data_IF_082123426513
#
_entry.id   IF_082123426513
#
_cell.length_a   1.000
_cell.length_b   1.000
_cell.length_c   1.000
_cell.angle_alpha   90.00
_cell.angle_beta   90.00
_cell.angle_gamma   90.00
#
_symmetry.space_group_name_H-M   'P 1'
#
loop_
_entity.id
_entity.type
_entity.pdbx_description
1 polymer ?
#
# COMPACT_ATOMS: atom_id res chain seq x y z
N UNK A 1 -28.72 -41.33 45.10
CA UNK A 1 -28.51 -39.88 44.57
C UNK A 1 -27.08 -40.02 43.88
N UNK A 2 -27.74 -39.64 42.76
CA UNK A 2 -26.82 -39.52 41.42
C UNK A 2 -26.54 -38.04 41.06
N UNK A 3 -25.30 -37.95 41.02
CA UNK A 3 -24.63 -36.97 40.68
C UNK A 3 -24.52 -36.47 39.33
N UNK A 4 -25.21 -35.50 38.83
CA UNK A 4 -25.42 -35.51 37.02
C UNK A 4 -23.61 -34.86 37.33
N UNK A 5 -22.88 -34.97 36.11
CA UNK A 5 -22.24 -33.88 35.97
C UNK A 5 -22.65 -32.96 34.72
N UNK A 6 -22.95 -31.56 34.95
CA UNK A 6 -23.02 -30.63 34.23
C UNK A 6 -22.10 -30.64 33.62
N UNK A 7 -22.26 -30.66 32.09
CA UNK A 7 -20.95 -30.42 31.04
C UNK A 7 -21.56 -28.59 30.65
N UNK A 8 -20.38 -28.06 30.36
CA UNK A 8 -21.27 -26.61 29.91
C UNK A 8 -20.61 -26.95 28.63
N UNK A 9 -21.61 -26.92 27.57
CA UNK A 9 -21.10 -26.81 26.09
C UNK A 9 -21.06 -25.45 26.19
N UNK A 10 -19.67 -24.78 25.43
CA UNK A 10 -19.64 -24.03 24.82
C UNK A 10 -19.49 -24.04 23.11
N UNK A 11 -21.18 -23.12 23.13
CA UNK A 11 -21.51 -23.49 22.05
C UNK A 11 -20.51 -22.44 21.23
N UNK A 12 -19.21 -22.63 20.54
CA UNK A 12 -18.55 -22.25 19.55
C UNK A 12 -19.30 -22.01 18.12
N UNK A 13 -19.89 -20.70 17.92
CA UNK A 13 -20.35 -20.61 16.89
C UNK A 13 -19.24 -20.13 15.84
N UNK A 14 -19.02 -21.16 14.78
CA UNK A 14 -18.28 -20.93 13.60
C UNK A 14 -19.38 -20.22 13.28
N UNK A 15 -18.88 -19.19 13.08
CA UNK A 15 -19.52 -18.38 12.21
C UNK A 15 -18.80 -18.19 11.10
N UNK A 16 -19.42 -18.70 10.25
CA UNK A 16 -18.56 -19.13 8.80
C UNK A 16 -18.70 -17.60 8.05
N UNK A 17 -17.86 -16.51 7.93
CA UNK A 17 -17.40 -15.60 7.42
C UNK A 17 -18.66 -14.98 6.12
N UNK A 18 -19.15 -14.26 6.53
CA UNK A 18 -20.55 -14.21 5.22
C UNK A 18 -19.92 -13.43 4.38
N UNK A 19 -20.24 -14.16 2.75
CA UNK A 19 -19.36 -13.50 1.38
C UNK A 19 -20.18 -12.32 1.46
N UNK A 20 -19.94 -11.20 1.23
CA UNK A 20 -20.16 -9.47 1.59
C UNK A 20 -21.04 -9.03 0.39
N UNK A 21 -21.99 -8.58 0.33
CA UNK A 21 -22.75 -8.07 -0.73
C UNK A 21 -21.88 -6.96 -1.89
N UNK A 22 -22.33 -7.35 -2.42
CA UNK A 22 -22.24 -6.62 -4.29
C UNK A 22 -21.82 -5.48 -4.17
N UNK A 23 -20.83 -4.61 -4.10
CA UNK A 23 -20.96 -3.40 -4.09
C UNK A 23 -22.05 -2.35 -4.96
N UNK A 24 -22.42 -1.36 -4.24
CA UNK A 24 -23.32 -0.35 -4.84
C UNK A 24 -23.14 0.84 -5.16
N UNK A 25 -23.99 1.72 -5.92
CA UNK A 25 -23.75 3.04 -6.10
C UNK A 25 -23.67 4.11 -5.29
N UNK A 26 -23.74 3.57 -3.70
CA UNK A 26 -23.74 4.32 -2.76
C UNK A 26 -22.47 3.99 -2.20
N UNK A 27 -21.27 3.14 -2.60
CA UNK A 27 -20.45 2.24 -2.02
C UNK A 27 -19.01 3.25 -2.60
N UNK A 28 -19.37 4.48 -2.97
CA UNK A 28 -18.72 5.34 -3.90
C UNK A 28 -17.38 6.55 -3.09
N UNK A 29 -16.67 6.15 -2.82
CA UNK A 29 -15.42 5.97 -3.31
C UNK A 29 -14.81 4.65 -2.55
N UNK A 30 -14.57 3.38 -3.32
CA UNK A 30 -13.71 2.40 -2.86
C UNK A 30 -12.14 2.47 -2.35
N UNK A 31 -11.80 2.44 -0.89
CA UNK A 31 -10.65 2.56 -0.68
C UNK A 31 -10.04 0.53 -1.12
N UNK A 32 -8.89 0.91 -1.45
CA UNK A 32 -7.67 -0.38 -2.17
C UNK A 32 -6.81 -0.51 -1.95
N UNK A 33 -6.06 -1.73 -1.42
CA UNK A 33 -5.06 -2.10 -1.78
C UNK A 33 -4.93 -3.76 -1.82
N UNK A 34 -3.08 -3.94 -2.69
CA UNK A 34 -3.39 -5.06 -3.15
C UNK A 34 -1.55 -5.44 -2.78
N UNK A 35 -1.50 -6.69 -2.85
CA UNK A 35 -0.64 -7.30 -2.63
C UNK A 35 -0.14 -8.75 -3.42
N UNK A 36 0.96 -8.86 -3.89
CA UNK A 36 1.26 -10.46 -4.55
C UNK A 36 1.88 -11.48 -3.50
N UNK A 37 1.07 -12.13 -3.37
CA UNK A 37 1.29 -13.45 -2.08
C UNK A 37 2.65 -14.34 -2.57
N UNK A 38 3.08 -15.45 -1.75
CA UNK A 38 4.30 -15.87 -2.33
C UNK A 38 4.20 -16.96 -3.48
N UNK A 39 3.00 -17.46 -3.93
CA UNK A 39 2.47 -18.06 -5.19
C UNK A 39 2.08 -17.53 -6.75
N UNK A 40 2.60 -16.06 -5.92
CA UNK A 40 2.48 -15.15 -7.83
C UNK A 40 1.21 -14.38 -7.84
N UNK A 41 0.02 -15.17 -6.83
CA UNK A 41 -1.06 -14.73 -7.16
C UNK A 41 -1.37 -13.19 -6.51
N UNK A 42 -2.61 -12.80 -6.40
CA UNK A 42 -2.69 -11.29 -6.47
C UNK A 42 -3.87 -11.42 -4.93
N UNK A 43 -3.56 -10.66 -3.89
CA UNK A 43 -4.42 -10.22 -2.83
C UNK A 43 -4.78 -8.78 -3.18
N UNK A 44 -6.42 -8.58 -2.96
CA UNK A 44 -6.91 -7.04 -3.43
C UNK A 44 -7.67 -7.17 -1.69
N UNK A 45 -7.49 -6.09 -0.69
CA UNK A 45 -8.68 -5.59 0.29
C UNK A 45 -9.41 -4.10 -0.36
N UNK A 46 -10.67 -4.09 -0.20
CA UNK A 46 -11.71 -3.18 -0.49
C UNK A 46 -12.16 -2.75 0.86
N UNK A 47 -11.93 -1.63 1.31
CA UNK A 47 -13.46 -0.78 1.77
C UNK A 47 -14.61 -0.09 1.08
N UNK A 48 -15.44 -0.26 1.65
CA UNK A 48 -16.30 0.47 0.86
C UNK A 48 -16.64 1.75 1.51
N UNK A 49 -16.60 3.09 1.09
CA UNK A 49 -16.55 4.09 1.73
C UNK A 49 -17.75 4.22 2.37
N UNK A 50 -18.74 3.44 3.02
CA UNK A 50 -20.27 3.66 4.27
C UNK A 50 -19.99 3.05 5.28
N UNK A 51 -18.93 1.80 4.61
CA UNK A 51 -18.96 0.83 5.81
C UNK A 51 -17.71 0.94 6.77
N UNK A 52 -17.48 0.24 7.86
CA UNK A 52 -16.41 -0.03 9.18
C UNK A 52 -15.55 -1.48 8.45
N UNK A 53 -16.25 -2.04 7.21
CA UNK A 53 -16.37 -3.89 6.64
C UNK A 53 -14.81 -3.48 5.47
N UNK A 54 -13.81 -4.12 5.89
CA UNK A 54 -12.77 -4.71 4.67
C UNK A 54 -12.97 -5.68 4.41
N UNK A 55 -13.25 -6.47 2.53
CA UNK A 55 -13.28 -7.49 1.95
C UNK A 55 -11.94 -7.76 1.43
N UNK A 56 -11.71 -8.93 1.33
CA UNK A 56 -10.29 -9.54 0.61
C UNK A 56 -11.31 -10.50 -0.20
N UNK A 57 -10.06 -9.96 -1.55
CA UNK A 57 -10.38 -10.90 -2.84
C UNK A 57 -9.31 -11.31 -2.77
N UNK A 58 -9.37 -12.94 -2.98
CA UNK A 58 -7.68 -13.30 -3.50
C UNK A 58 -8.18 -14.00 -4.93
N UNK A 59 -6.73 -14.00 -5.43
CA UNK A 59 -7.11 -14.47 -6.85
C UNK A 59 -6.55 -16.08 -6.81
N UNK A 60 -6.82 -17.09 -6.74
CA UNK A 60 -6.87 -18.18 -7.08
C UNK A 60 -6.69 -19.27 -8.52
N UNK A 61 -5.51 -19.14 -8.87
CA UNK A 61 -5.02 -19.93 -10.21
C UNK A 61 -5.78 -19.49 -11.37
N UNK A 62 -5.35 -17.85 -11.17
CA UNK A 62 -5.86 -17.00 -12.67
C UNK A 62 -7.01 -16.02 -12.04
N UNK A 63 -8.21 -16.60 -10.99
CA UNK A 63 -9.08 -15.86 -11.29
C UNK A 63 -9.63 -15.41 -9.90
N UNK A 64 -10.40 -14.44 -9.77
CA UNK A 64 -10.80 -13.50 -8.49
C UNK A 64 -11.79 -14.77 -7.60
N UNK A 65 -11.50 -15.25 -6.34
CA UNK A 65 -12.35 -15.51 -5.62
C UNK A 65 -13.43 -14.95 -5.34
N UNK A 66 -14.41 -15.16 -4.94
CA UNK A 66 -15.52 -14.66 -4.11
C UNK A 66 -14.89 -13.69 -2.65
N UNK A 67 -15.08 -12.78 -2.67
CA UNK A 67 -14.97 -11.99 -1.55
C UNK A 67 -14.90 -12.32 0.35
N UNK A 68 -14.40 -12.28 0.87
CA UNK A 68 -14.65 -12.68 2.33
C UNK A 68 -14.79 -11.20 3.49
N UNK A 69 -15.07 -11.16 4.45
CA UNK A 69 -15.68 -10.19 5.26
C UNK A 69 -13.83 -10.49 6.64
N UNK A 70 -13.32 -9.21 6.55
CA UNK A 70 -12.08 -9.30 7.21
C UNK A 70 -12.99 -9.17 8.81
N UNK A 71 -12.73 -10.09 9.70
CA UNK A 71 -13.25 -10.03 10.65
C UNK A 71 -12.74 -10.05 12.18
N UNK A 72 -12.30 -9.27 13.32
CA UNK A 72 -11.85 -9.07 14.75
C UNK A 72 -10.96 -8.36 14.88
N UNK A 73 -11.17 -6.71 13.80
CA UNK A 73 -10.46 -5.80 14.01
C UNK A 73 -11.34 -4.87 15.40
N UNK A 74 -10.66 -4.49 16.00
CA UNK A 74 -11.28 -3.71 17.42
C UNK A 74 -9.97 -2.88 17.72
N UNK A 75 -10.29 -1.49 17.73
CA UNK A 75 -11.68 -0.79 17.09
C UNK A 75 -12.05 -1.32 15.61
N UNK A 76 -13.22 -0.90 15.08
CA UNK A 76 -12.99 -1.44 13.54
C UNK A 76 -12.52 0.23 12.87
N UNK A 77 -12.19 -0.03 11.40
CA UNK A 77 -11.52 0.84 11.03
C UNK A 77 -12.37 2.00 10.80
N UNK A 78 -12.32 3.09 10.30
CA UNK A 78 -13.22 4.34 9.95
C UNK A 78 -13.63 4.04 8.65
N UNK A 79 -14.80 4.85 8.66
CA UNK A 79 -15.93 4.65 7.32
C UNK A 79 -15.04 5.67 6.52
N UNK A 80 -14.48 4.91 5.08
CA UNK A 80 -14.03 5.59 3.92
C UNK A 80 -12.29 6.07 4.62
N UNK A 81 -12.11 5.23 5.45
CA UNK A 81 -10.31 5.53 5.66
C UNK A 81 -9.18 4.80 4.37
N UNK A 82 -8.14 5.68 4.13
CA UNK A 82 -6.74 4.90 3.57
C UNK A 82 -6.20 3.93 4.56
N UNK A 83 -5.71 2.77 3.68
CA UNK A 83 -5.48 1.87 5.07
C UNK A 83 -4.13 1.01 3.84
N UNK A 84 -3.35 0.93 3.95
CA UNK A 84 -2.09 -0.07 3.75
C UNK A 84 -1.87 -1.48 3.86
N UNK A 85 -1.54 -2.14 3.35
CA UNK A 85 -1.41 -3.52 3.17
C UNK A 85 0.04 -3.78 2.64
N UNK A 86 1.23 -5.17 3.74
CA UNK A 86 2.00 -5.51 2.98
C UNK A 86 1.47 -7.10 3.58
N UNK A 87 2.67 -7.42 2.41
CA UNK A 87 2.77 -8.93 2.72
C UNK A 87 4.78 -9.37 2.93
N UNK A 88 5.26 -9.45 3.61
CA UNK A 88 6.68 -9.80 3.60
C UNK A 88 7.02 -10.83 2.69
N UNK A 89 8.26 -10.41 1.70
CA UNK A 89 8.65 -11.39 1.10
C UNK A 89 8.68 -13.30 1.66
N UNK A 90 8.44 -13.88 1.19
CA UNK A 90 8.34 -15.71 1.79
C UNK A 90 7.06 -15.40 2.93
N UNK A 91 6.39 -15.02 3.40
CA UNK A 91 5.34 -14.90 4.80
C UNK A 91 4.17 -15.20 3.30
N UNK A 92 3.84 -16.05 4.35
CA UNK A 92 1.89 -16.58 4.21
C UNK A 92 0.78 -14.90 4.88
N UNK A 93 1.08 -14.50 5.98
CA UNK A 93 0.73 -13.67 5.86
C UNK A 93 0.40 -12.22 6.15
N UNK A 94 -0.39 -11.72 5.57
CA UNK A 94 -0.72 -10.05 5.54
C UNK A 94 -0.42 -9.38 6.58
N UNK A 95 -0.13 -8.01 6.69
CA UNK A 95 -0.37 -6.97 7.75
C UNK A 95 -1.08 -5.86 6.83
N UNK A 96 -2.51 -5.56 7.86
CA UNK A 96 -3.28 -4.19 7.16
C UNK A 96 -2.74 -3.85 8.53
N UNK A 97 -2.50 -1.95 7.97
CA UNK A 97 -2.85 -0.75 8.91
C UNK A 97 -3.72 -0.25 8.23
N UNK A 98 -4.46 0.23 9.05
CA UNK A 98 -5.66 0.96 9.42
C UNK A 98 -5.92 2.04 10.20
N UNK A 99 -6.96 3.11 10.14
CA UNK A 99 -7.24 4.32 11.58
C UNK A 99 -8.50 3.85 11.60
N UNK A 100 -8.75 4.24 13.15
CA UNK A 100 -9.80 4.08 13.80
C UNK A 100 -10.93 5.44 13.39
N UNK A 101 -12.01 5.81 14.32
CA UNK A 101 -12.49 6.97 13.89
C UNK A 101 -12.15 8.31 14.78
N UNK A 102 -11.18 8.04 15.65
CA UNK A 102 -10.05 8.98 16.49
C UNK A 102 -8.86 9.12 15.79
N UNK A 103 -8.52 8.65 14.07
CA UNK A 103 -7.50 8.74 13.71
C UNK A 103 -6.23 8.12 14.34
N UNK A 104 -6.76 7.21 15.23
CA UNK A 104 -4.90 6.03 15.52
C UNK A 104 -5.24 5.26 14.84
N UNK A 105 -3.88 4.87 14.40
CA UNK A 105 -3.24 3.81 13.62
C UNK A 105 -3.36 2.77 14.45
N UNK A 106 -3.92 1.40 13.79
CA UNK A 106 -4.12 -0.06 14.27
C UNK A 106 -3.08 -0.45 13.30
N UNK A 107 -2.72 -1.84 13.68
CA UNK A 107 -2.17 -2.79 12.64
C UNK A 107 -2.78 -4.26 13.29
N UNK A 108 -3.25 -5.23 12.20
CA UNK A 108 -3.73 -6.66 12.70
C UNK A 108 -3.18 -7.38 11.33
N UNK A 109 -3.04 -8.53 11.32
CA UNK A 109 -2.52 -9.76 10.58
C UNK A 109 -3.62 -10.62 10.67
N UNK A 110 -3.34 -11.44 8.93
CA UNK A 110 -4.91 -12.55 8.54
C UNK A 110 -3.71 -13.41 7.25
N UNK A 111 -4.35 -13.92 6.54
CA UNK A 111 -4.10 -14.92 5.62
C UNK A 111 -5.44 -14.41 4.45
N UNK A 112 -4.73 -15.19 3.08
CA UNK A 112 -5.88 -14.67 1.92
C UNK A 112 -7.00 -15.23 2.13
N UNK A 113 -7.39 -16.57 3.02
CA UNK A 113 -8.25 -17.57 2.68
C UNK A 113 -9.18 -17.45 3.95
N UNK A 114 -8.90 -16.73 5.30
CA UNK A 114 -9.16 -16.37 6.18
C UNK A 114 -9.84 -15.20 6.51
N UNK A 115 -11.26 -15.09 6.77
CA UNK A 115 -11.74 -13.73 7.33
C UNK A 115 -11.38 -12.86 8.76
N UNK A 116 -10.82 -14.27 9.49
CA UNK A 116 -10.61 -14.15 10.96
C UNK A 116 -9.19 -13.35 11.37
N UNK A 117 -9.19 -12.03 10.80
CA UNK A 117 -7.87 -11.37 11.32
C UNK A 117 -7.25 -11.33 13.15
N UNK A 118 -5.88 -11.06 13.69
CA UNK A 118 -6.00 -10.85 14.98
C UNK A 118 -5.10 -8.99 14.58
N UNK A 119 -5.31 -8.83 16.10
CA UNK A 119 -5.11 -7.41 16.36
C UNK A 119 -3.44 -7.18 16.74
N UNK A 120 -2.80 -6.57 16.03
CA UNK A 120 -1.58 -6.19 16.59
C UNK A 120 -1.44 -5.61 17.93
N UNK A 121 0.03 -4.85 18.12
CA UNK A 121 0.20 -3.84 19.53
C UNK A 121 0.75 -2.64 18.70
N UNK A 122 0.65 -2.60 17.62
CA UNK A 122 0.54 -1.06 17.20
C UNK A 122 0.41 0.36 17.87
N UNK A 123 -0.92 0.47 18.17
CA UNK A 123 -1.58 1.29 18.96
C UNK A 123 -1.37 1.05 20.11
N UNK A 124 -1.07 -0.27 21.46
CA UNK A 124 -0.70 -0.02 22.33
C UNK A 124 0.82 0.24 23.06
N UNK A 125 1.79 -0.18 21.60
CA UNK A 125 3.09 0.02 21.62
C UNK A 125 3.71 1.55 21.88
N UNK A 126 3.24 2.04 21.13
CA UNK A 126 2.59 3.70 21.12
C UNK A 126 2.10 4.20 21.75
N UNK A 127 1.35 3.58 22.67
CA UNK A 127 0.11 4.69 23.84
C UNK A 127 -0.55 5.00 23.14
N UNK A 128 -1.26 4.88 21.75
CA UNK A 128 -1.92 5.46 21.45
C UNK A 128 -1.82 6.58 20.34
N UNK A 129 -0.51 7.15 20.02
CA UNK A 129 0.28 8.09 19.81
C UNK A 129 0.73 8.63 18.30
N UNK A 130 -0.06 7.52 17.80
CA UNK A 130 0.02 7.46 15.79
C UNK A 130 -0.92 7.90 15.71
N UNK A 131 -1.47 8.96 15.31
CA UNK A 131 -2.25 10.16 15.49
C UNK A 131 -1.97 10.39 13.51
N UNK A 132 -2.92 9.60 12.66
CA UNK A 132 -3.14 9.96 11.45
C UNK A 132 -3.65 11.07 10.87
N UNK A 133 -3.16 12.13 10.14
CA UNK A 133 -4.05 13.44 9.84
C UNK A 133 -5.61 12.66 9.16
N UNK A 134 -6.68 13.41 9.21
CA UNK A 134 -7.84 13.46 8.33
C UNK A 134 -7.97 13.00 7.07
N UNK A 135 -8.86 11.98 6.56
CA UNK A 135 -7.98 11.85 5.36
C UNK A 135 -6.82 11.65 4.42
N UNK A 136 -6.09 11.87 5.16
CA UNK A 136 -4.83 11.18 4.82
C UNK A 136 -4.22 9.80 4.30
N UNK A 137 -3.06 9.37 3.96
CA UNK A 137 -3.01 7.93 3.32
C UNK A 137 -1.26 7.77 4.21
N UNK A 138 -1.41 6.78 3.98
CA UNK A 138 0.12 6.06 4.51
C UNK A 138 0.26 5.44 3.93
N UNK A 139 1.53 4.69 3.30
CA UNK A 139 2.08 3.35 3.00
C UNK A 139 3.24 2.59 3.84
N UNK A 140 3.19 1.32 3.70
CA UNK A 140 4.17 0.76 4.18
C UNK A 140 4.82 -0.33 3.69
N UNK A 141 6.09 -0.69 4.03
CA UNK A 141 7.29 -1.32 3.63
C UNK A 141 7.97 -2.25 4.29
N UNK A 142 8.38 -3.53 3.78
CA UNK A 142 8.98 -4.30 4.81
C UNK A 142 10.50 -3.83 4.62
N UNK A 143 11.47 -3.93 5.84
CA UNK A 143 12.66 -3.79 5.49
C UNK A 143 13.29 -5.19 6.09
N UNK A 144 14.96 -5.12 5.75
CA UNK A 144 15.45 -6.12 5.76
C UNK A 144 16.41 -5.50 6.68
N UNK A 145 17.29 -6.02 8.40
CA UNK A 145 17.74 -5.68 9.33
C UNK A 145 18.57 -7.13 9.50
N UNK A 146 19.60 -6.36 9.19
CA UNK A 146 21.21 -7.28 9.05
C UNK A 146 21.17 -7.80 10.66
N UNK A 147 21.70 -9.25 10.51
CA UNK A 147 22.12 -10.46 11.41
C UNK A 147 20.71 -10.69 11.74
N UNK A 148 19.45 -10.25 11.72
CA UNK A 148 18.11 -11.02 11.81
C UNK A 148 17.24 -12.14 11.12
N UNK A 149 17.11 -12.96 11.55
CA UNK A 149 15.90 -14.03 10.62
C UNK A 149 14.77 -13.20 10.51
N UNK A 150 14.28 -12.56 9.51
CA UNK A 150 12.99 -11.71 9.59
C UNK A 150 12.90 -10.51 8.78
N UNK A 151 11.92 -9.89 8.92
CA UNK A 151 11.65 -8.83 7.88
C UNK A 151 11.11 -7.73 9.25
N UNK A 152 11.50 -6.02 9.22
CA UNK A 152 10.98 -5.08 9.59
C UNK A 152 10.31 -4.43 9.21
N UNK A 153 9.52 -3.97 9.64
CA UNK A 153 8.31 -2.96 9.04
C UNK A 153 8.47 -1.79 9.27
N UNK A 154 8.40 -0.81 8.21
CA UNK A 154 8.64 0.74 8.20
C UNK A 154 6.68 1.11 7.62
N UNK A 155 6.08 2.15 8.09
CA UNK A 155 4.86 2.61 7.88
C UNK A 155 4.92 4.33 7.90
N UNK A 156 5.35 5.06 6.81
CA UNK A 156 5.12 6.26 6.20
C UNK A 156 3.56 7.27 6.44
N UNK A 157 3.50 7.56 7.58
CA UNK A 157 2.15 8.37 7.34
C UNK A 157 2.32 10.10 7.71
N UNK A 158 0.78 10.34 7.35
CA UNK A 158 0.82 12.14 7.46
C UNK A 158 0.53 12.42 9.50
N UNK A 159 1.80 12.58 9.93
CA UNK A 159 0.96 12.89 11.24
C UNK A 159 0.11 13.90 11.65
N UNK A 160 -0.93 13.72 12.47
CA UNK A 160 -1.86 14.80 12.33
C UNK A 160 -1.42 16.30 13.15
N UNK A 161 -0.76 15.73 14.24
CA UNK A 161 -0.05 16.78 15.22
C UNK A 161 0.90 17.99 14.52
N UNK A 162 2.40 17.41 13.63
CA UNK A 162 3.33 18.04 13.08
C UNK A 162 2.73 18.03 12.00
N UNK A 163 1.90 17.87 10.98
CA UNK A 163 1.50 17.78 9.61
C UNK A 163 2.64 17.75 8.44
N UNK A 164 3.46 16.52 8.74
CA UNK A 164 4.62 15.97 8.18
C UNK A 164 4.52 14.45 8.00
N UNK A 165 5.40 13.68 6.85
CA UNK A 165 5.20 12.82 6.96
C UNK A 165 6.25 11.80 8.37
N UNK A 166 6.20 11.09 8.67
CA UNK A 166 6.71 10.54 9.87
C UNK A 166 6.69 8.64 9.92
N UNK A 167 7.63 8.67 10.23
CA UNK A 167 7.91 7.25 10.28
C UNK A 167 8.11 6.26 11.49
N UNK A 168 7.21 4.93 11.42
CA UNK A 168 6.96 3.82 12.23
C UNK A 168 7.95 2.45 11.82
N UNK A 169 8.41 1.94 12.54
CA UNK A 169 9.33 1.34 12.57
C UNK A 169 8.61 -0.24 13.36
N UNK A 170 8.81 -0.96 13.14
CA UNK A 170 8.72 -2.49 13.95
C UNK A 170 10.03 -3.51 13.82
N UNK A 171 10.94 -3.09 14.39
CA UNK A 171 12.57 -3.90 14.08
C UNK A 171 11.71 -5.48 14.27
N UNK A 172 12.90 -6.53 14.18
CA UNK A 172 12.47 -7.77 14.39
C UNK A 172 12.97 -8.48 15.85
N UNK A 173 11.40 -8.58 16.20
CA UNK A 173 11.59 -8.72 18.07
C UNK A 173 11.39 -7.63 18.73
N UNK A 174 11.04 -6.59 18.03
CA UNK A 174 10.62 -5.37 18.82
C UNK A 174 9.77 -4.96 18.78
N UNK A 175 8.90 -3.62 19.79
CA UNK A 175 7.92 -2.82 19.71
C UNK A 175 7.77 -1.94 18.91
N UNK A 176 6.51 -1.47 18.15
CA UNK A 176 6.43 -0.61 17.47
C UNK A 176 6.67 0.93 17.87
N UNK A 177 7.72 1.20 17.17
CA UNK A 177 8.13 2.55 17.75
C UNK A 177 7.86 4.01 16.44
N UNK A 178 7.63 4.77 17.13
CA UNK A 178 7.49 6.32 16.15
C UNK A 178 9.09 6.98 16.31
N UNK A 179 10.18 7.05 15.07
CA UNK A 179 11.18 6.83 14.79
C UNK A 179 11.37 8.38 15.08
N UNK A 180 12.91 9.11 14.76
CA UNK A 180 13.30 10.34 14.77
C UNK A 180 13.17 10.74 13.11
N UNK A 181 12.68 10.10 12.19
CA UNK A 181 12.69 9.97 10.83
C UNK A 181 11.58 11.16 10.91
N UNK A 182 11.50 12.18 10.18
CA UNK A 182 10.40 13.50 9.78
C UNK A 182 11.04 14.09 8.64
N UNK A 183 9.84 14.43 7.92
CA UNK A 183 10.26 14.54 6.75
C UNK A 183 9.37 16.45 6.38
N UNK A 184 9.52 16.99 5.63
CA UNK A 184 9.64 18.28 5.66
C UNK A 184 7.60 18.53 5.18
N UNK A 185 6.95 19.27 5.81
CA UNK A 185 5.69 19.74 5.68
C UNK A 185 4.98 18.63 4.87
N UNK A 186 3.38 18.24 5.06
CA UNK A 186 2.77 17.33 4.15
C UNK A 186 1.66 18.01 3.79
N UNK A 187 0.44 17.79 2.93
CA UNK A 187 -0.67 18.35 2.92
C UNK A 187 -1.27 17.78 3.99
N UNK A 188 -1.74 18.39 4.74
CA UNK A 188 -3.31 17.41 5.70
C UNK A 188 -4.02 16.34 5.02
N UNK A 189 -3.97 16.41 3.95
CA UNK A 189 -4.71 15.02 3.21
C UNK A 189 -3.68 14.24 2.18
N UNK A 190 -2.97 15.16 2.07
CA UNK A 190 -1.30 13.86 1.41
C UNK A 190 -1.67 12.58 1.63
N UNK A 191 -0.99 11.79 0.59
CA UNK A 191 -1.53 10.52 0.60
C UNK A 191 0.40 10.46 0.57
N UNK A 192 0.69 9.24 1.20
CA UNK A 192 2.55 8.49 0.79
C UNK A 192 2.25 7.32 0.17
N UNK A 193 3.61 7.23 -0.91
CA UNK A 193 4.00 6.42 -1.36
C UNK A 193 5.46 5.37 -1.16
N UNK A 194 5.85 4.13 -0.84
CA UNK A 194 6.82 4.14 -1.15
C UNK A 194 7.15 3.06 -1.90
N UNK A 195 8.76 3.08 -2.01
CA UNK A 195 9.24 1.87 -3.02
C UNK A 195 10.23 1.80 -2.48
N UNK A 196 10.12 0.47 -2.37
CA UNK A 196 11.32 -0.27 -1.40
C UNK A 196 11.92 -1.10 -2.51
N UNK A 197 13.84 -0.84 -2.74
CA UNK A 197 14.43 -1.31 -3.79
C UNK A 197 15.62 -2.26 -2.94
N UNK A 198 15.63 -3.53 -3.27
CA UNK A 198 16.56 -4.39 -2.69
C UNK A 198 17.75 -4.97 -3.61
N UNK A 199 19.17 -4.03 -3.79
CA UNK A 199 20.07 -4.56 -4.80
C UNK A 199 20.03 -6.23 -4.66
N UNK A 200 19.59 -6.70 -5.85
CA UNK A 200 19.50 -8.17 -6.07
C UNK A 200 20.76 -9.23 -5.98
N UNK A 201 21.90 -8.52 -5.90
CA UNK A 201 23.18 -9.13 -6.10
C UNK A 201 23.89 -9.21 -5.10
N UNK A 202 23.24 -9.04 -3.92
CA UNK A 202 24.45 -9.01 -2.64
C UNK A 202 23.61 -9.64 -1.58
N UNK A 203 24.80 -10.22 -0.51
CA UNK A 203 23.75 -10.86 0.76
C UNK A 203 23.26 -9.26 1.32
N UNK A 204 21.98 -10.08 1.99
CA UNK A 204 20.66 -9.60 2.32
C UNK A 204 20.72 -8.26 3.06
N UNK A 205 22.12 -7.61 3.69
CA UNK A 205 21.73 -6.74 4.68
C UNK A 205 22.22 -5.58 4.55
N UNK A 206 23.21 -4.75 3.43
CA UNK A 206 23.97 -3.60 3.18
C UNK A 206 23.51 -2.94 2.15
N UNK A 207 22.36 -3.03 1.37
CA UNK A 207 22.29 -2.39 0.40
C UNK A 207 20.13 -1.59 -0.19
N UNK A 208 20.14 -1.41 1.03
CA UNK A 208 18.66 -0.89 0.99
C UNK A 208 18.07 0.50 0.61
N UNK A 209 17.63 0.80 -0.64
CA UNK A 209 16.95 2.22 -0.96
C UNK A 209 15.66 2.33 -0.74
N UNK A 210 15.05 3.11 -0.22
CA UNK A 210 13.81 3.25 -0.13
C UNK A 210 13.99 4.96 -0.87
N UNK A 211 12.63 4.69 -1.76
CA UNK A 211 12.05 6.00 -2.25
C UNK A 211 10.56 6.54 -1.76
N UNK A 212 10.43 7.67 -0.80
CA UNK A 212 9.25 7.88 -0.17
C UNK A 212 8.95 9.57 -1.23
N UNK A 213 7.60 9.32 -1.53
CA UNK A 213 6.27 10.14 -2.30
C UNK A 213 5.64 10.23 -1.40
N UNK A 214 5.42 12.04 -1.23
CA UNK A 214 4.09 12.54 -0.52
C UNK A 214 4.08 13.88 -1.19
N UNK A 215 2.31 13.79 -0.93
CA UNK A 215 2.22 15.43 -1.10
C UNK A 215 2.89 16.38 0.01
N UNK A 216 3.08 17.45 -0.58
CA UNK A 216 3.11 18.67 0.05
C UNK A 216 2.56 19.48 0.58
N UNK A 217 2.28 20.70 1.36
CA UNK A 217 1.52 21.53 1.86
C UNK A 217 0.83 22.84 0.79
N UNK A 218 2.10 22.64 -0.70
CA UNK A 218 1.74 23.57 -1.07
C UNK A 218 1.34 22.59 -2.53
N UNK A 219 0.52 21.30 -2.68
CA UNK A 219 0.35 19.80 -3.59
C UNK A 219 1.24 19.48 -4.57
N UNK A 220 2.64 19.83 -4.24
CA UNK A 220 3.56 19.17 -5.15
C UNK A 220 3.81 17.83 -4.60
N UNK A 221 4.15 16.84 -5.68
CA UNK A 221 4.83 15.42 -5.30
C UNK A 221 6.11 15.70 -4.92
N UNK A 222 6.33 15.27 -4.01
CA UNK A 222 7.70 15.37 -3.19
C UNK A 222 8.87 14.00 -3.42
N UNK A 223 9.36 13.82 -3.98
CA UNK A 223 10.37 12.28 -3.92
C UNK A 223 11.29 12.54 -2.59
N UNK A 224 11.57 11.75 -1.55
CA UNK A 224 12.91 12.03 -0.61
C UNK A 224 13.29 10.19 -0.57
N UNK A 225 14.69 10.37 -1.50
CA UNK A 225 15.10 9.07 -0.94
C UNK A 225 15.78 8.79 0.57
N UNK A 226 16.09 7.48 0.51
CA UNK A 226 16.65 7.05 1.60
C UNK A 226 17.46 5.81 1.01
N UNK A 227 18.76 5.48 1.89
CA UNK A 227 19.44 4.42 1.72
C UNK A 227 19.72 3.92 3.43
N UNK A 228 19.73 2.46 3.36
CA UNK A 228 20.14 1.79 4.69
C UNK A 228 19.92 2.71 5.99
N UNK A 229 18.50 2.88 6.19
CA UNK A 229 17.51 4.23 6.60
C UNK A 229 17.94 5.74 7.02
N UNK A 230 19.43 5.83 6.18
CA UNK A 230 19.97 6.94 6.51
C UNK A 230 19.13 8.05 5.13
N UNK A 231 18.59 9.30 5.16
CA UNK A 231 17.71 9.77 4.66
C UNK A 231 18.32 11.23 3.75
N UNK A 232 18.34 11.44 2.54
CA UNK A 232 18.67 13.01 2.06
C UNK A 232 17.57 13.88 1.82
N UNK A 233 17.44 14.28 3.09
CA UNK A 233 16.54 15.52 2.94
C UNK A 233 16.33 17.03 1.92
N UNK A 234 17.84 16.72 1.36
CA UNK A 234 18.11 18.06 1.28
C UNK A 234 18.96 18.11 -0.71
N UNK A 235 19.85 17.50 -0.72
CA UNK A 235 20.91 17.40 -1.94
C UNK A 235 19.86 16.58 -2.97
N UNK A 236 19.60 15.41 -2.79
CA UNK A 236 18.39 14.60 -3.21
C UNK A 236 17.26 14.23 -3.38
N UNK A 237 16.63 15.13 -2.59
CA UNK A 237 15.18 15.50 -2.39
C UNK A 237 14.53 16.34 -3.22
N UNK A 238 13.73 16.07 -4.40
CA UNK A 238 13.15 17.01 -5.78
C UNK A 238 11.59 16.87 -5.41
N UNK A 239 10.94 17.89 -6.22
CA UNK A 239 9.63 18.74 -6.77
C UNK A 239 9.50 17.75 -7.81
N UNK A 240 8.68 16.77 -8.09
CA UNK A 240 8.19 16.03 -9.52
C UNK A 240 7.18 16.58 -10.23
N UNK A 241 6.44 17.42 -9.52
CA UNK A 241 4.90 18.31 -9.96
C UNK A 241 3.88 18.49 -9.22
N UNK A 242 2.85 18.97 -9.74
CA UNK A 242 1.84 19.11 -9.03
C UNK A 242 0.61 18.49 -9.01
N UNK A 243 -0.21 17.90 -7.68
CA UNK A 243 -1.33 17.14 -7.91
C UNK A 243 -2.89 17.48 -7.24
N UNK A 244 -3.31 17.02 -7.70
CA UNK A 244 -4.54 17.37 -6.73
C UNK A 244 -4.54 17.08 -5.50
N UNK A 245 -5.06 18.13 -4.75
CA UNK A 245 -5.09 17.49 -3.07
C UNK A 245 -5.47 16.59 -2.76
N UNK A 246 -5.01 15.27 -1.62
CA UNK A 246 -5.31 14.09 -1.71
C UNK A 246 -5.39 13.21 -2.53
N UNK A 247 -4.72 13.21 -3.69
CA UNK A 247 -4.65 12.26 -4.81
C UNK A 247 -3.50 11.07 -4.21
N UNK A 248 -4.13 10.15 -4.50
CA UNK A 248 -3.96 8.81 -4.12
C UNK A 248 -2.25 8.32 -4.89
N UNK A 249 -1.41 7.44 -4.10
CA UNK A 249 -0.48 7.41 -5.23
C UNK A 249 -0.42 5.95 -4.96
N UNK A 250 0.22 5.21 -5.79
CA UNK A 250 0.71 3.89 -6.12
C UNK A 250 1.80 3.77 -6.76
N UNK A 251 3.22 2.42 -5.82
CA UNK A 251 4.30 2.70 -6.51
C UNK A 251 4.63 0.92 -6.94
N UNK A 252 5.29 1.14 -8.33
CA UNK A 252 5.80 -0.34 -8.46
C UNK A 252 7.48 -0.35 -9.06
N UNK A 253 8.17 -1.19 -9.06
CA UNK A 253 9.60 -1.17 -8.78
C UNK A 253 9.56 -2.59 -9.64
N UNK A 254 10.62 -2.22 -11.00
CA UNK A 254 10.88 -3.37 -11.30
C UNK A 254 12.48 -4.07 -11.15
N UNK A 255 12.60 -4.71 -10.42
CA UNK A 255 14.12 -4.90 -9.88
C UNK A 255 15.08 -5.70 -10.97
N UNK A 256 16.01 -4.93 -11.59
CA UNK A 256 16.65 -5.31 -12.77
C UNK A 256 17.96 -4.63 -12.51
N UNK A 257 19.39 -5.32 -12.49
CA UNK A 257 20.46 -4.90 -12.25
C UNK A 257 20.81 -4.06 -13.31
N UNK A 258 20.50 -4.91 -14.69
CA UNK A 258 21.37 -4.12 -15.95
C UNK A 258 20.61 -2.73 -16.87
N UNK A 259 19.25 -2.34 -15.60
CA UNK A 259 18.06 -1.47 -15.90
C UNK A 259 18.11 -0.68 -14.81
N UNK A 260 18.85 -0.43 -13.95
CA UNK A 260 19.15 0.48 -12.56
C UNK A 260 17.74 0.21 -11.87
N UNK A 261 17.35 -0.59 -11.82
CA UNK A 261 15.56 -0.86 -11.20
C UNK A 261 14.77 0.40 -11.74
N UNK A 262 13.93 -0.22 -12.11
CA UNK A 262 12.49 1.27 -13.00
C UNK A 262 11.49 1.18 -11.75
N UNK A 263 11.51 2.67 -11.05
CA UNK A 263 10.63 2.73 -10.50
C UNK A 263 9.41 3.45 -11.02
N UNK A 264 8.27 2.96 -10.49
CA UNK A 264 6.42 3.81 -11.48
C UNK A 264 6.26 4.22 -10.06
N UNK A 265 5.50 5.32 -10.42
CA UNK A 265 4.87 6.20 -9.36
C UNK A 265 4.01 6.46 -10.27
N UNK A 266 2.33 6.17 -9.99
CA UNK A 266 1.06 5.88 -10.68
C UNK A 266 0.11 6.52 -10.00
N UNK A 267 -0.88 7.34 -10.27
CA UNK A 267 -1.75 8.27 -9.81
C UNK A 267 -3.12 8.30 -10.80
N UNK A 268 -4.74 8.95 -10.53
CA UNK A 268 -5.38 9.28 -11.49
C UNK A 268 -5.22 10.74 -11.65
N UNK A 269 -5.02 11.27 -12.95
CA UNK A 269 -4.84 12.61 -13.09
C UNK A 269 -6.31 13.26 -13.24
N UNK A 270 -6.09 14.93 -12.93
CA UNK A 270 -7.50 15.42 -13.27
C UNK A 270 -8.28 15.15 -15.12
N UNK A 271 -7.48 14.71 -15.82
CA UNK A 271 -8.29 14.21 -16.83
C UNK A 271 -9.14 12.70 -16.52
N UNK A 272 -8.62 12.18 -15.68
CA UNK A 272 -9.30 10.91 -14.87
C UNK A 272 -8.59 9.71 -15.97
N UNK A 273 -7.34 9.89 -16.25
CA UNK A 273 -6.45 8.53 -16.54
C UNK A 273 -4.97 8.68 -15.66
N UNK A 274 -5.00 6.98 -15.77
CA UNK A 274 -3.72 6.42 -15.19
C UNK A 274 -2.69 7.62 -15.83
N UNK A 275 -2.18 8.07 -14.60
CA UNK A 275 -0.84 8.77 -15.11
C UNK A 275 0.59 7.86 -14.48
N UNK A 276 1.44 8.11 -15.15
CA UNK A 276 2.61 7.02 -14.88
C UNK A 276 4.07 8.14 -15.01
N UNK A 277 4.63 8.23 -14.01
CA UNK A 277 5.77 8.47 -14.26
C UNK A 277 7.23 7.96 -13.84
N UNK A 278 7.69 7.62 -14.46
CA UNK A 278 9.13 6.64 -14.44
C UNK A 278 10.39 7.03 -14.38
N UNK A 279 11.08 6.51 -13.14
CA UNK A 279 12.42 6.47 -12.33
C UNK A 279 13.38 5.77 -12.47
N UNK A 280 14.43 5.76 -12.34
CA UNK A 280 15.43 4.81 -11.96
C UNK A 280 16.11 4.95 -10.40
N UNK A 281 15.83 3.72 -9.86
CA UNK A 281 16.62 3.94 -8.23
C UNK A 281 17.89 2.51 -8.20
N UNK A 282 18.82 3.07 -8.11
CA UNK A 282 19.81 2.08 -7.70
C UNK A 282 20.23 2.30 -6.22
N UNK A 283 20.91 1.26 -5.79
CA UNK A 283 21.93 1.27 -4.50
C UNK A 283 23.19 1.82 -4.97
N UNK A 284 23.76 3.22 -4.09
CA UNK A 284 24.80 3.48 -4.42
C UNK A 284 26.34 2.44 -4.12
N UNK A 285 26.15 1.52 -3.95
CA UNK A 285 27.16 0.11 -4.02
C UNK A 285 27.22 -0.55 -5.18
N UNK A 286 25.73 -0.93 -6.06
CA UNK A 286 25.84 -1.31 -7.20
C UNK A 286 26.14 -0.72 -8.42
N UNK A 287 26.13 0.45 -8.31
CA UNK A 287 27.16 1.78 -8.95
C UNK A 287 28.23 2.53 -8.73
N UNK A 288 29.44 2.67 -8.31
CA UNK A 288 29.89 3.60 -7.83
C UNK A 288 30.33 4.51 -7.98
N UNK A 289 29.80 5.90 -7.55
CA UNK A 289 29.15 6.86 -7.69
C UNK A 289 27.72 7.37 -7.92
N UNK A 290 27.00 6.34 -7.68
CA UNK A 290 25.08 6.53 -7.54
C UNK A 290 25.01 7.56 -6.93
N UNK A 291 24.63 8.33 -6.58
CA UNK A 291 23.58 9.16 -5.48
C UNK A 291 22.30 8.61 -5.52
N UNK A 292 21.84 7.99 -4.14
CA UNK A 292 19.98 7.60 -4.32
C UNK A 292 19.15 8.43 -4.39
N UNK A 293 19.28 9.88 -5.22
CA UNK A 293 18.54 10.42 -6.53
C UNK A 293 18.03 9.38 -7.55
N UNK A 294 16.57 9.27 -7.64
CA UNK A 294 16.18 9.16 -8.30
C UNK A 294 16.29 9.77 -10.28
N UNK A 295 16.10 9.33 -11.34
CA UNK A 295 16.21 10.13 -12.24
C UNK A 295 14.67 9.72 -12.95
N UNK A 296 14.01 10.73 -12.97
CA UNK A 296 12.45 10.89 -13.23
C UNK A 296 12.46 11.26 -14.37
N UNK A 297 11.03 10.74 -15.50
CA UNK A 297 10.70 11.64 -16.44
C UNK A 297 9.63 12.46 -16.30
N UNK A 298 9.28 13.42 -17.30
CA UNK A 298 7.98 14.09 -16.99
C UNK A 298 6.59 13.27 -16.83
N UNK A 299 5.66 13.43 -16.47
CA UNK A 299 4.73 12.40 -16.13
C UNK A 299 3.87 12.32 -17.35
N UNK A 300 3.46 11.06 -17.61
CA UNK A 300 3.00 10.24 -19.07
C UNK A 300 1.66 9.86 -18.62
N UNK A 301 -0.05 10.47 -19.44
CA UNK A 301 -0.69 9.77 -19.35
C UNK A 301 -0.75 8.06 -20.31
N UNK A 302 -0.92 7.20 -19.44
CA UNK A 302 -0.96 5.64 -20.52
C UNK A 302 -1.61 5.72 -21.36
N UNK A 303 -2.76 6.34 -21.76
CA UNK A 303 -3.38 6.31 -22.88
C UNK A 303 -2.86 6.91 -23.79
N UNK A 304 -1.91 7.93 -23.92
CA UNK A 304 -1.27 8.19 -24.50
C UNK A 304 0.04 7.60 -25.14
N UNK A 305 0.36 6.79 -24.81
CA UNK A 305 0.91 5.36 -25.51
C UNK A 305 0.45 4.94 -26.46
N UNK A 306 1.44 4.70 -27.57
CA UNK A 306 0.74 4.02 -28.52
C UNK A 306 0.86 2.27 -28.22
N UNK A 307 -0.40 1.49 -28.66
CA UNK A 307 -0.39 0.47 -27.94
C UNK A 307 -1.65 0.62 -26.50
N UNK A 308 -1.90 1.76 -25.92
CA UNK A 308 -2.27 1.41 -24.60
C UNK A 308 -3.65 2.49 -24.41
N UNK A 309 -4.18 3.16 -25.76
CA UNK A 309 -5.49 3.68 -25.76
C UNK A 309 -7.02 3.03 -25.49
N UNK A 310 -6.64 2.12 -25.21
CA UNK A 310 -8.31 1.44 -24.91
C UNK A 310 -8.26 0.97 -22.86
N UNK A 311 -6.88 1.80 -22.68
CA UNK A 311 -6.49 1.86 -20.88
C UNK A 311 -8.22 2.19 -20.11
N UNK A 312 -8.29 1.59 -19.53
CA UNK A 312 -9.97 2.00 -18.62
C UNK A 312 -9.79 3.16 -18.39
N UNK A 313 -11.10 4.01 -17.88
CA UNK A 313 -10.57 5.61 -17.57
C UNK A 313 -11.42 5.36 -16.15
N UNK A 314 -10.22 6.37 -15.31
CA UNK A 314 -11.14 6.36 -14.18
C UNK A 314 -12.33 7.26 -13.43
N UNK A 315 -12.97 6.82 -12.79
CA UNK A 315 -14.18 7.51 -12.60
C UNK A 315 -13.75 8.81 -11.06
N UNK A 316 -13.06 8.54 -10.52
CA UNK A 316 -12.40 9.24 -9.46
C UNK A 316 -10.85 9.88 -9.52
N UNK A 317 -10.96 11.59 -9.74
CA UNK A 317 -10.15 12.27 -9.58
C UNK A 317 -8.84 11.69 -8.79
N UNK A 318 -7.70 11.90 -9.24
CA UNK A 318 -7.03 11.46 -7.68
C UNK A 318 -7.48 10.45 -6.82
N UNK A 319 -8.44 9.80 -7.43
CA UNK A 319 -8.84 8.39 -6.64
C UNK A 319 -7.75 7.10 -6.05
N UNK A 320 -8.12 6.54 -5.54
CA UNK A 320 -7.72 5.27 -4.73
C UNK A 320 -6.84 4.45 -5.97
N UNK A 321 -5.99 3.61 -5.92
CA UNK A 321 -5.07 3.23 -6.43
C UNK A 321 -4.33 2.14 -5.59
N UNK A 322 -4.05 1.71 -6.73
CA UNK A 322 -3.33 0.32 -5.66
C UNK A 322 -2.27 -0.16 -7.03
N UNK A 323 -1.00 -1.17 -6.70
CA UNK A 323 -0.88 -1.87 -7.51
C UNK A 323 0.35 -2.51 -7.10
N UNK A 324 0.52 -4.22 -7.42
CA UNK A 324 1.31 -4.99 -7.79
C UNK A 324 2.21 -5.70 -9.02
N UNK A 325 3.62 -5.97 -8.51
CA UNK A 325 4.21 -6.18 -9.71
C UNK A 325 5.10 -7.91 -9.38
N UNK A 326 4.27 -8.72 -10.17
CA UNK A 326 4.36 -10.17 -10.29
C UNK A 326 4.98 -10.44 -11.24
N UNK A 327 5.65 -10.70 -11.39
CA UNK A 327 7.16 -11.74 -12.19
C UNK A 327 7.34 -11.06 -13.06
N UNK A 328 7.45 -9.36 -12.31
CA UNK A 328 7.95 -8.49 -13.72
C UNK A 328 7.15 -7.53 -14.34
N UNK A 329 5.64 -8.04 -14.43
CA UNK A 329 4.51 -7.13 -15.05
C UNK A 329 4.11 -6.07 -13.80
N UNK A 330 3.09 -5.71 -14.26
CA UNK A 330 2.68 -4.13 -13.25
C UNK A 330 1.18 -5.16 -13.41
N UNK A 331 0.26 -5.07 -12.50
CA UNK A 331 -0.80 -4.73 -12.25
C UNK A 331 -1.68 -3.68 -11.21
N UNK A 332 -2.40 -2.68 -12.06
CA UNK A 332 -2.86 -1.51 -11.33
C UNK A 332 -4.29 -1.94 -11.21
N UNK A 333 -4.87 -1.33 -10.09
CA UNK A 333 -6.19 -1.18 -9.42
C UNK A 333 -6.80 -0.20 -8.94
N UNK A 334 -7.66 0.53 -9.66
CA UNK A 334 -8.59 1.63 -9.61
C UNK A 334 -10.40 1.43 -10.19
N UNK A 335 -11.12 2.12 -9.52
CA UNK A 335 -12.58 2.53 -9.83
C UNK A 335 -12.35 3.00 -11.02
N UNK A 336 -13.41 2.32 -11.92
CA UNK A 336 -13.08 2.63 -13.52
C UNK A 336 -14.88 3.46 -13.62
N UNK A 337 -14.89 4.55 -14.82
CA UNK A 337 -16.08 5.24 -15.05
C UNK A 337 -17.07 3.77 -15.83
N UNK A 338 -16.38 2.88 -16.70
CA UNK A 338 -17.24 2.11 -17.48
C UNK A 338 -18.29 0.71 -16.21
N UNK A 339 -17.69 0.91 -14.98
CA UNK A 339 -18.22 0.27 -14.17
C UNK A 339 -18.34 1.08 -12.95
N UNK A 340 -19.09 1.97 -12.83
CA UNK A 340 -19.05 2.66 -11.50
C UNK A 340 -19.18 2.19 -10.57
N UNK A 341 -19.22 0.88 -9.80
CA UNK A 341 -18.99 -0.02 -8.56
C UNK A 341 -18.77 -1.03 -9.02
N UNK A 342 -17.50 -1.40 -9.47
CA UNK A 342 -16.11 -2.13 -9.66
C UNK A 342 -14.96 -1.62 -9.99
N UNK A 343 -13.99 -2.44 -9.31
CA UNK A 343 -12.85 -1.96 -9.20
C UNK A 343 -12.12 -2.65 -10.50
N UNK A 344 -11.18 -1.87 -11.33
CA UNK A 344 -10.48 -2.66 -12.69
C UNK A 344 -9.04 -2.92 -12.30
N UNK A 345 -8.90 -3.77 -13.14
CA UNK A 345 -7.69 -4.37 -12.93
C UNK A 345 -6.83 -3.62 -14.25
N UNK A 346 -5.36 -3.46 -14.77
CA UNK A 346 -4.91 -2.78 -15.92
C UNK A 346 -3.98 -3.19 -15.93
N UNK A 347 -3.14 -3.89 -16.73
CA UNK A 347 -1.96 -4.78 -16.71
C UNK A 347 -0.64 -4.04 -17.89
N UNK A 348 0.26 -4.24 -17.70
CA UNK A 348 1.39 -4.11 -18.20
C UNK A 348 2.11 -4.88 -18.69
N UNK A 349 2.48 -5.65 -19.05
CA UNK A 349 3.35 -6.88 -20.27
C UNK A 349 4.61 -6.52 -20.45
N UNK A 350 4.79 -5.59 -20.47
CA UNK A 350 6.52 -4.64 -20.63
C UNK A 350 6.72 -3.74 -21.90
N UNK A 351 5.38 -3.91 -22.93
CA UNK A 351 5.41 -3.59 -24.07
C UNK A 351 4.74 -2.87 -23.76
N UNK A 352 3.18 -3.25 -23.99
CA UNK A 352 1.68 -1.82 -23.56
C UNK A 352 0.76 -2.13 -22.10
N UNK A 353 0.63 -1.24 -22.31
CA UNK A 353 -0.58 -1.51 -20.99
C UNK A 353 -2.35 -1.74 -21.45
N UNK A 354 -2.80 -2.48 -20.80
CA UNK A 354 -3.99 -3.22 -21.35
C UNK A 354 -4.96 -3.05 -19.91
N UNK A 355 -6.39 -3.33 -20.78
CA UNK A 355 -7.25 -3.17 -19.50
C UNK A 355 -7.49 -4.46 -19.36
N UNK A 356 -7.24 -5.32 -18.20
CA UNK A 356 -7.79 -6.93 -18.04
C UNK A 356 -9.23 -7.23 -17.86
N UNK A 357 -9.70 -6.20 -17.18
CA UNK A 357 -11.06 -6.81 -16.80
C UNK A 357 -11.50 -6.44 -15.42
N UNK A 358 -12.54 -6.77 -13.99
CA UNK A 358 -13.23 -6.24 -13.20
C UNK A 358 -12.40 -7.11 -12.58
N UNK A 359 -11.79 -6.88 -11.67
CA UNK A 359 -11.59 -7.63 -10.12
C UNK A 359 -12.59 -7.97 -9.24
N UNK A 360 -13.40 -7.28 -9.21
CA UNK A 360 -14.77 -7.18 -7.99
C UNK A 360 -15.93 -6.80 -8.98
#
# INVERSE_FOLDING_TARGET
MILRLTSWSVSRSSSRPSNPPSPTQTTFPINIAAVENSDGDITLVRQDNNTQLFYIHAMVGGKWGSPITIEGLNPPPSTNTSFAMLQAPNSTTIQIFYTAENNTMFDASGTTDNGNWTMGRLASDTRYGVLVSPQSGFAATPWIVENAEGYSFRVYYVDRTTQSVQELALDSGDSWTITDVRFSTASSKGKVAVAWVQASNFSYTDNQALHVFYQDNRANLVHVPGYNGVWNFSQNSETLGTLVDGTYLATSIMQDVATNNTLRIMWISPGKHLTLLRGKGISPNVLKGFQPKGSFTNPIDVVTIKGSQNVAVADVIGGTIASVTPGGDIRVYYQSLQTPVSIVEIGWDREDWYTVGLAT
#
